data_IF_580866007702
#
_entry.id   IF_580866007702
#
_cell.length_a   1.000
_cell.length_b   1.000
_cell.length_c   1.000
_cell.angle_alpha   90.00
_cell.angle_beta   90.00
_cell.angle_gamma   90.00
#
_symmetry.space_group_name_H-M   'P 1'
#
loop_
_entity.id
_entity.type
_entity.pdbx_description
1 polymer ?
#
# COMPACT_ATOMS: atom_id res chain seq x y z
N UNK A 1 19.33 28.60 13.29
CA UNK A 1 20.35 29.96 11.93
C UNK A 1 20.42 31.36 12.80
N UNK A 2 19.36 31.66 13.21
CA UNK A 2 19.73 33.09 13.94
C UNK A 2 20.49 32.91 15.37
N UNK A 3 20.31 32.09 15.91
CA UNK A 3 20.88 32.18 17.15
C UNK A 3 22.45 31.53 17.33
N UNK A 4 22.69 30.26 16.75
CA UNK A 4 24.05 29.74 16.59
C UNK A 4 24.92 30.13 15.39
N UNK A 5 26.15 30.80 15.28
CA UNK A 5 27.11 30.86 14.54
C UNK A 5 27.62 29.93 13.53
N UNK A 6 27.74 28.67 15.07
CA UNK A 6 28.14 27.80 13.58
C UNK A 6 26.77 26.65 13.13
N UNK A 7 25.34 27.07 13.80
CA UNK A 7 24.62 26.29 13.18
C UNK A 7 24.42 27.27 11.40
N UNK A 8 24.45 28.36 11.32
CA UNK A 8 24.60 29.37 10.64
C UNK A 8 25.45 28.95 9.35
N UNK A 9 26.98 28.75 10.09
CA UNK A 9 27.67 28.29 8.72
C UNK A 9 27.33 26.94 8.26
N UNK A 10 27.23 26.10 8.76
CA UNK A 10 26.39 24.81 8.75
C UNK A 10 25.29 25.23 7.05
N UNK A 11 24.40 25.53 7.85
CA UNK A 11 23.11 26.09 6.68
C UNK A 11 23.85 27.04 5.36
N UNK A 12 24.36 27.18 5.27
CA UNK A 12 25.00 28.58 4.38
C UNK A 12 26.02 27.31 3.81
N UNK A 13 26.70 26.66 4.02
CA UNK A 13 27.44 25.73 3.43
C UNK A 13 26.40 24.57 2.93
N UNK A 14 25.34 24.20 3.50
CA UNK A 14 24.56 22.89 2.64
C UNK A 14 23.73 23.32 1.56
N UNK A 15 23.56 24.78 1.80
CA UNK A 15 22.59 25.24 0.54
C UNK A 15 22.70 25.06 -0.65
N UNK A 16 23.99 25.51 -0.83
CA UNK A 16 24.44 25.54 -2.58
C UNK A 16 24.77 23.54 -2.69
N UNK A 17 24.56 23.09 -2.12
CA UNK A 17 25.06 21.43 -1.92
C UNK A 17 24.00 20.83 -2.07
N UNK A 18 22.35 21.50 -1.97
CA UNK A 18 21.44 20.90 -1.92
C UNK A 18 20.83 20.81 -3.20
N UNK A 19 20.49 19.82 -3.95
CA UNK A 19 20.04 19.15 -5.50
C UNK A 19 21.25 19.01 -6.44
N UNK A 20 22.30 18.89 -5.65
CA UNK A 20 23.33 17.74 -6.27
C UNK A 20 23.16 16.75 -6.84
N UNK A 21 23.50 15.64 -7.22
CA UNK A 21 23.87 14.40 -7.59
C UNK A 21 24.20 14.05 -6.68
N UNK A 22 24.42 13.01 -6.29
CA UNK A 22 25.62 12.17 -5.06
C UNK A 22 26.19 10.94 -5.77
N UNK A 23 25.16 10.06 -6.30
CA UNK A 23 25.18 8.79 -6.95
C UNK A 23 24.02 8.23 -8.17
N UNK A 24 24.79 7.33 -8.75
CA UNK A 24 24.13 6.98 -9.94
C UNK A 24 23.79 5.53 -9.71
N UNK A 25 22.49 5.50 -8.38
CA UNK A 25 21.81 4.26 -8.18
C UNK A 25 20.76 3.52 -8.90
N UNK A 26 21.03 2.23 -9.24
CA UNK A 26 19.63 1.65 -9.91
C UNK A 26 18.05 1.72 -9.57
N UNK A 27 17.37 2.14 -10.14
CA UNK A 27 15.76 2.36 -9.94
C UNK A 27 15.46 0.18 -9.31
N UNK A 28 14.83 0.27 -8.26
CA UNK A 28 14.69 -0.52 -7.33
C UNK A 28 13.57 -1.32 -8.29
N UNK A 29 12.84 -0.42 -9.29
CA UNK A 29 11.50 -1.93 -10.00
C UNK A 29 12.07 -1.73 -11.93
N UNK A 30 12.76 -0.59 -12.05
CA UNK A 30 12.91 0.59 -13.47
C UNK A 30 13.28 -0.92 -14.02
N UNK A 31 12.83 -1.18 -15.42
CA UNK A 31 13.07 -1.82 -16.91
C UNK A 31 12.64 -1.12 -17.71
N UNK A 32 14.21 -1.43 -18.72
CA UNK A 32 13.78 -0.49 -20.15
C UNK A 32 13.72 -2.04 -21.25
N UNK A 33 12.67 -1.53 -22.34
CA UNK A 33 12.73 -2.45 -23.38
C UNK A 33 12.76 -1.82 -24.60
N UNK A 34 13.84 -1.73 -25.35
CA UNK A 34 14.22 -1.40 -26.98
C UNK A 34 13.17 -2.22 -27.93
N UNK A 35 12.49 -1.56 -28.84
CA UNK A 35 12.69 -2.10 -30.23
C UNK A 35 13.63 -2.31 -31.02
N UNK A 36 15.15 -1.98 -30.49
CA UNK A 36 16.07 -2.49 -31.05
C UNK A 36 17.52 -2.31 -30.09
N UNK A 37 18.44 -2.53 -30.25
CA UNK A 37 19.52 -2.90 -29.17
C UNK A 37 19.51 -1.57 -28.82
N UNK A 38 19.29 -1.01 -27.12
CA UNK A 38 19.00 -0.19 -26.24
C UNK A 38 20.30 0.79 -26.45
N UNK A 39 21.69 0.29 -26.99
CA UNK A 39 22.68 1.34 -27.64
C UNK A 39 22.60 2.30 -27.82
N UNK A 40 22.15 2.08 -29.38
CA UNK A 40 21.92 2.95 -30.22
C UNK A 40 20.98 4.20 -30.29
N UNK A 41 20.27 4.01 -29.03
CA UNK A 41 19.07 5.32 -28.29
C UNK A 41 19.70 6.04 -27.22
N UNK A 42 20.24 5.11 -26.35
CA UNK A 42 20.60 5.47 -24.90
C UNK A 42 21.90 4.66 -24.66
N UNK A 43 22.77 5.73 -23.83
CA UNK A 43 23.57 5.20 -23.10
C UNK A 43 23.63 4.17 -22.08
N UNK A 44 24.59 3.51 -21.98
CA UNK A 44 24.35 2.44 -21.36
C UNK A 44 26.04 2.37 -20.08
N UNK A 45 25.21 1.80 -19.10
CA UNK A 45 26.44 1.84 -17.88
C UNK A 45 26.34 0.28 -17.35
N UNK A 46 27.76 -0.20 -17.21
CA UNK A 46 27.34 -0.89 -16.22
C UNK A 46 28.87 -1.09 -15.33
N UNK A 47 28.34 -1.24 -13.70
CA UNK A 47 29.66 -1.41 -12.90
C UNK A 47 31.04 -2.07 -12.52
N UNK A 48 30.39 -3.58 -12.73
CA UNK A 48 31.33 -4.44 -12.93
C UNK A 48 30.74 -5.31 -14.26
N UNK A 49 31.36 -6.33 -13.99
CA UNK A 49 30.86 -7.19 -15.42
C UNK A 49 30.24 -8.49 -14.57
N UNK A 50 29.56 -8.32 -13.85
CA UNK A 50 28.21 -9.30 -12.67
C UNK A 50 27.71 -8.31 -12.19
N UNK A 51 27.47 -7.03 -12.66
CA UNK A 51 26.26 -6.03 -12.48
C UNK A 51 25.47 -5.85 -13.40
N UNK A 52 24.04 -5.19 -13.39
CA UNK A 52 23.13 -5.12 -14.09
C UNK A 52 23.46 -3.85 -14.65
N UNK A 53 23.24 -4.27 -16.19
CA UNK A 53 23.55 -3.16 -17.05
C UNK A 53 21.86 -2.29 -16.97
N UNK A 54 22.17 -0.91 -16.88
CA UNK A 54 21.57 0.07 -16.38
C UNK A 54 21.36 1.17 -17.62
N UNK A 55 20.36 2.19 -17.84
CA UNK A 55 20.57 3.20 -18.25
C UNK A 55 21.39 4.26 -17.54
N UNK A 56 22.10 5.20 -18.53
CA UNK A 56 22.37 6.76 -18.12
C UNK A 56 21.27 7.54 -17.61
N UNK A 57 20.45 7.51 -18.14
CA UNK A 57 19.42 8.71 -18.74
C UNK A 57 18.29 8.04 -17.18
N UNK A 58 17.89 9.30 -16.67
CA UNK A 58 16.73 8.95 -15.57
C UNK A 58 15.50 8.81 -16.43
N UNK A 59 14.65 8.46 -15.20
CA UNK A 59 13.04 7.89 -15.54
C UNK A 59 12.48 8.96 -16.89
N UNK A 60 12.32 10.39 -16.28
CA UNK A 60 11.79 11.42 -16.92
C UNK A 60 12.34 11.48 -18.60
N UNK A 61 13.88 11.08 -18.97
CA UNK A 61 14.30 10.91 -19.66
C UNK A 61 14.02 10.12 -21.41
N UNK A 62 14.20 8.75 -20.21
CA UNK A 62 13.56 7.99 -20.51
C UNK A 62 12.13 7.79 -20.93
N UNK A 63 11.19 8.38 -20.86
CA UNK A 63 9.89 8.23 -21.17
C UNK A 63 9.87 9.27 -22.29
N UNK A 64 10.89 10.66 -22.15
CA UNK A 64 10.29 11.47 -23.26
C UNK A 64 11.41 10.69 -24.38
N UNK A 65 11.76 9.93 -24.58
CA UNK A 65 12.61 9.57 -25.96
C UNK A 65 11.36 8.40 -26.00
N UNK A 66 10.62 7.91 -25.76
CA UNK A 66 9.16 6.98 -26.07
C UNK A 66 9.58 5.73 -25.84
N UNK A 67 10.68 5.43 -25.29
CA UNK A 67 11.21 4.36 -24.66
C UNK A 67 9.94 3.71 -23.97
N UNK A 68 9.63 1.99 -23.97
CA UNK A 68 8.91 1.11 -23.37
C UNK A 68 9.29 0.69 -22.08
N UNK A 69 8.47 1.41 -20.86
CA UNK A 69 9.32 1.00 -19.18
C UNK A 69 8.44 0.53 -18.59
N UNK A 70 8.85 -0.38 -17.65
CA UNK A 70 7.95 -1.35 -16.80
C UNK A 70 8.63 -0.91 -15.80
N UNK A 71 7.66 -1.50 -14.61
CA UNK A 71 8.15 -1.58 -13.48
C UNK A 71 7.65 -2.90 -12.50
N UNK A 72 9.12 -3.40 -11.98
CA UNK A 72 8.32 -4.35 -11.50
C UNK A 72 9.03 -4.81 -9.82
N UNK A 73 7.83 -4.26 -9.33
CA UNK A 73 8.04 -4.31 -7.77
C UNK A 73 8.35 -5.63 -6.93
N UNK A 74 8.94 -5.67 -6.30
CA UNK A 74 9.11 -7.02 -5.14
C UNK A 74 8.42 -6.67 -3.74
N UNK A 75 6.80 -7.24 -3.82
CA UNK A 75 6.02 -6.92 -2.78
C UNK A 75 6.10 -8.18 -1.83
N UNK A 76 7.08 -7.87 -0.61
CA UNK A 76 6.93 -8.94 0.07
C UNK A 76 6.33 -9.71 0.56
N UNK A 77 4.27 -9.03 0.81
CA UNK A 77 3.50 -9.56 0.86
C UNK A 77 2.57 -10.54 0.26
N UNK A 78 3.17 -10.66 -1.07
CA UNK A 78 3.05 -11.66 -2.23
C UNK A 78 3.85 -12.84 -1.68
N UNK A 79 4.98 -13.02 -1.62
CA UNK A 79 5.65 -14.10 -0.87
C UNK A 79 5.07 -14.76 0.20
N UNK A 80 5.07 -13.37 0.97
CA UNK A 80 3.92 -14.58 2.71
C UNK A 80 3.28 -14.74 2.33
N UNK A 81 2.03 -14.26 1.27
CA UNK A 81 0.60 -15.08 0.84
C UNK A 81 0.97 -16.30 0.57
N UNK A 82 1.46 -16.48 -0.53
CA UNK A 82 2.04 -17.42 -1.02
C UNK A 82 2.62 -19.01 -0.36
N UNK A 83 3.60 -18.40 0.59
CA UNK A 83 4.11 -19.32 1.69
C UNK A 83 3.19 -19.47 2.72
N UNK A 84 2.05 -18.65 2.79
CA UNK A 84 1.02 -18.89 3.65
C UNK A 84 0.46 -19.82 3.27
N UNK A 85 0.05 -20.06 2.14
CA UNK A 85 -0.60 -20.96 1.21
C UNK A 85 -0.42 -21.99 0.69
N UNK A 86 1.19 -22.46 0.75
CA UNK A 86 1.72 -23.62 0.71
C UNK A 86 1.44 -24.35 1.80
N UNK A 87 1.35 -23.77 3.41
CA UNK A 87 1.41 -24.26 4.16
C UNK A 87 0.35 -24.71 4.78
N UNK A 88 -1.02 -24.34 4.08
CA UNK A 88 -2.14 -24.50 4.56
C UNK A 88 -2.29 -25.77 2.96
N UNK A 89 -1.21 -25.92 2.38
CA UNK A 89 -1.63 -27.34 1.36
C UNK A 89 -2.29 -26.71 -0.45
N UNK A 90 -1.99 -25.90 -0.66
CA UNK A 90 -2.55 -24.90 -2.06
C UNK A 90 -3.88 -25.00 -2.10
N UNK A 91 -4.89 -25.46 -1.47
CA UNK A 91 -6.06 -25.48 -1.39
C UNK A 91 -6.86 -24.18 -2.13
N UNK A 92 -6.17 -22.63 -1.48
CA UNK A 92 -6.88 -21.40 -1.66
C UNK A 92 -6.65 -21.02 -2.83
N UNK A 93 -7.58 -20.37 -3.71
CA UNK A 93 -7.44 -19.63 -4.78
C UNK A 93 -7.90 -18.14 -4.81
N UNK A 94 -7.05 -17.50 -4.53
CA UNK A 94 -7.71 -16.15 -4.91
C UNK A 94 -7.79 -15.59 -5.48
N UNK A 95 -8.27 -15.88 -6.99
CA UNK A 95 -9.09 -15.48 -7.98
C UNK A 95 -10.31 -15.41 -7.85
N UNK A 96 -10.97 -16.30 -7.10
CA UNK A 96 -12.27 -16.90 -6.65
C UNK A 96 -12.48 -16.76 -4.95
N UNK A 97 -11.80 -16.11 -4.38
CA UNK A 97 -12.15 -16.20 -2.95
C UNK A 97 -12.55 -14.83 -2.56
N UNK A 98 -13.73 -15.17 -1.81
CA UNK A 98 -15.14 -14.10 -1.73
C UNK A 98 -15.02 -13.32 -0.61
N UNK A 99 -15.58 -11.74 -1.29
CA UNK A 99 -14.88 -10.54 -0.90
C UNK A 99 -16.26 -10.14 0.80
N UNK A 100 -16.88 -10.84 1.12
CA UNK A 100 -18.00 -10.67 2.01
C UNK A 100 -17.90 -11.60 3.21
N UNK A 101 -16.53 -12.44 3.43
CA UNK A 101 -16.41 -13.00 4.84
C UNK A 101 -16.29 -12.18 5.87
N UNK A 102 -17.67 -13.00 6.97
CA UNK A 102 -18.10 -12.11 8.25
C UNK A 102 -17.02 -11.95 9.13
N UNK A 103 -15.71 -13.02 9.27
CA UNK A 103 -15.04 -13.91 10.35
C UNK A 103 -13.73 -12.37 10.38
N UNK A 104 -13.24 -12.27 8.49
CA UNK A 104 -12.35 -11.31 8.25
C UNK A 104 -12.98 -9.58 8.88
N UNK A 105 -14.38 -9.36 8.03
CA UNK A 105 -14.78 -7.89 8.66
C UNK A 105 -14.98 -7.97 10.07
N UNK A 106 -15.59 -9.04 11.44
CA UNK A 106 -15.47 -9.10 12.21
C UNK A 106 -14.13 -8.80 13.10
N UNK A 107 -13.09 -9.36 12.45
CA UNK A 107 -12.00 -9.03 13.09
C UNK A 107 -11.20 -7.84 12.90
N UNK A 108 -11.44 -7.57 11.61
CA UNK A 108 -11.04 -5.72 11.94
C UNK A 108 -11.41 -4.90 11.79
N UNK A 109 -13.23 -4.88 12.50
CA UNK A 109 -13.89 -4.12 13.11
C UNK A 109 -13.37 -3.52 14.83
N UNK A 110 -12.88 -4.86 15.01
CA UNK A 110 -11.94 -4.64 16.44
C UNK A 110 -10.92 -4.25 16.41
N UNK A 111 -10.37 -3.77 15.26
CA UNK A 111 -8.82 -3.57 14.78
C UNK A 111 -7.89 -4.48 15.38
N UNK A 112 -8.09 -5.74 14.95
CA UNK A 112 -7.57 -7.06 15.33
C UNK A 112 -6.59 -7.22 13.90
N UNK A 113 -5.80 -6.46 13.45
CA UNK A 113 -4.83 -6.28 11.98
C UNK A 113 -3.55 -6.20 12.09
N UNK A 114 -3.24 -6.69 13.30
CA UNK A 114 -1.40 -6.75 13.48
C UNK A 114 -0.80 -7.84 12.36
N UNK A 115 -0.16 -7.48 11.27
CA UNK A 115 0.06 -8.33 9.77
C UNK A 115 -0.28 -8.40 9.09
N UNK A 116 -1.67 -7.17 9.02
CA UNK A 116 -2.36 -7.29 7.46
C UNK A 116 -1.73 -5.70 7.19
N UNK A 117 -1.67 -6.50 5.65
CA UNK A 117 -1.19 -5.51 5.13
C UNK A 117 -1.60 -3.94 4.42
N UNK A 118 -1.20 -3.08 4.78
CA UNK A 118 -1.87 -1.70 4.56
C UNK A 118 -2.53 -1.07 6.33
N UNK A 119 -3.14 -2.45 7.22
CA UNK A 119 -3.86 -2.15 8.41
C UNK A 119 -3.35 -2.16 10.01
N UNK A 120 -1.89 -2.45 9.62
CA UNK A 120 -1.30 -2.68 10.83
C UNK A 120 -0.97 -1.69 11.72
N UNK A 121 -0.53 -0.29 11.48
CA UNK A 121 -0.14 0.90 12.30
C UNK A 121 -1.31 0.99 13.54
N UNK A 122 -0.98 2.00 14.41
CA UNK A 122 -1.86 1.44 15.42
C UNK A 122 -2.67 2.71 15.00
N UNK A 123 -2.77 3.90 14.73
CA UNK A 123 -3.74 4.78 14.16
C UNK A 123 -4.87 4.38 12.79
N UNK A 124 -4.08 3.03 12.41
CA UNK A 124 -5.03 2.56 11.15
C UNK A 124 -6.00 1.39 12.08
N UNK A 125 -5.10 0.92 12.86
CA UNK A 125 -6.44 0.06 13.48
C UNK A 125 -7.54 0.70 14.47
N UNK A 126 -6.88 1.81 14.89
CA UNK A 126 -7.71 3.09 15.72
C UNK A 126 -8.69 3.21 14.52
N UNK A 127 -8.88 3.46 13.18
CA UNK A 127 -9.31 3.37 11.93
C UNK A 127 -10.00 2.52 12.00
N UNK A 128 -10.04 1.71 11.76
CA UNK A 128 -11.04 0.17 11.79
C UNK A 128 -11.57 0.05 12.95
N UNK A 129 -11.61 0.30 14.23
CA UNK A 129 -12.49 0.54 15.06
C UNK A 129 -13.33 1.34 15.34
N UNK A 130 -13.35 2.34 14.50
CA UNK A 130 -14.46 3.30 14.28
C UNK A 130 -15.15 3.43 13.31
N UNK A 131 -14.34 3.15 12.30
CA UNK A 131 -15.34 2.64 11.14
C UNK A 131 -16.48 1.20 10.98
N UNK A 132 -15.60 0.26 11.63
CA UNK A 132 -16.10 -0.97 11.79
C UNK A 132 -16.15 -1.65 10.45
N UNK A 133 -15.58 -1.86 9.27
CA UNK A 133 -15.40 -2.16 8.09
C UNK A 133 -16.99 -3.25 7.94
N UNK A 134 -17.53 -3.27 7.27
CA UNK A 134 -18.85 -4.72 6.46
C UNK A 134 -18.68 -5.13 5.19
N UNK A 135 -17.68 -4.42 4.37
CA UNK A 135 -17.62 -4.62 2.78
C UNK A 135 -16.45 -4.10 2.42
N UNK A 136 -16.00 -4.63 1.10
CA UNK A 136 -14.79 -4.29 0.60
C UNK A 136 -14.66 -3.23 0.27
N UNK A 137 -15.78 -2.12 -0.01
CA UNK A 137 -15.66 -0.79 -0.14
C UNK A 137 -15.15 0.00 0.66
N UNK A 138 -15.00 -0.48 1.74
CA UNK A 138 -14.65 0.39 3.40
C UNK A 138 -13.16 0.08 3.23
N UNK A 139 -13.30 -1.31 3.05
CA UNK A 139 -11.50 -1.26 3.19
C UNK A 139 -10.57 -0.22 1.93
N UNK A 140 -11.27 -0.14 0.65
CA UNK A 140 -10.66 0.90 -0.10
C UNK A 140 -10.72 2.06 0.62
N UNK A 141 -11.70 2.57 1.03
CA UNK A 141 -11.82 4.04 1.08
C UNK A 141 -11.04 4.57 2.69
N UNK A 142 -10.73 3.54 3.51
CA UNK A 142 -9.61 3.50 4.60
C UNK A 142 -8.16 3.91 3.74
N UNK A 143 -8.27 2.51 2.92
CA UNK A 143 -6.61 2.89 2.40
C UNK A 143 -6.33 4.30 1.70
N UNK A 144 -7.18 4.83 1.22
CA UNK A 144 -7.54 5.97 0.64
C UNK A 144 -7.41 7.01 1.66
N UNK A 145 -8.04 7.16 2.68
CA UNK A 145 -8.27 8.52 3.96
C UNK A 145 -7.33 8.21 4.79
N UNK A 146 -6.50 7.11 4.59
CA UNK A 146 -5.51 7.37 6.28
C UNK A 146 -4.40 7.64 5.61
N UNK A 147 -4.45 8.91 5.60
CA UNK A 147 -3.41 9.95 5.34
C UNK A 147 -3.37 11.31 5.29
N UNK A 148 -1.81 11.86 5.55
CA UNK A 148 -1.86 13.35 6.29
C UNK A 148 -3.06 14.67 5.44
N UNK A 149 -4.29 15.22 5.93
CA UNK A 149 -5.05 15.79 5.32
C UNK A 149 -6.32 14.77 5.94
N UNK A 150 -6.60 13.81 4.49
CA UNK A 150 -8.32 13.31 4.27
C UNK A 150 -8.40 12.46 5.35
N UNK A 151 -7.40 12.15 6.45
CA UNK A 151 -7.72 11.02 7.35
C UNK A 151 -8.60 12.16 8.89
N UNK A 152 -8.41 13.43 8.94
CA UNK A 152 -9.78 13.86 9.06
C UNK A 152 -11.17 13.85 8.82
N UNK A 153 -11.29 13.37 7.54
CA UNK A 153 -12.67 12.76 6.85
C UNK A 153 -12.99 11.30 7.92
N UNK A 154 -12.58 10.59 8.03
CA UNK A 154 -12.84 9.52 8.65
C UNK A 154 -13.51 9.40 9.81
N UNK A 155 -13.56 9.81 10.85
CA UNK A 155 -14.52 10.31 12.09
C UNK A 155 -15.84 10.62 11.08
N UNK A 156 -16.28 11.40 10.27
CA UNK A 156 -17.16 11.59 9.48
C UNK A 156 -17.67 10.78 8.19
N UNK A 157 -16.72 10.29 7.58
CA UNK A 157 -17.34 8.71 7.17
C UNK A 157 -17.79 7.38 8.12
N UNK A 158 -17.07 7.20 9.23
CA UNK A 158 -17.47 6.44 10.05
C UNK A 158 -18.98 6.98 10.68
N UNK A 159 -19.13 8.22 11.09
CA UNK A 159 -20.74 8.18 11.66
C UNK A 159 -21.79 8.17 11.02
N UNK A 160 -21.66 8.67 9.44
CA UNK A 160 -22.30 8.37 7.95
C UNK A 160 -22.33 6.85 7.73
N UNK A 161 -21.84 6.25 7.96
CA UNK A 161 -21.89 4.89 7.81
C UNK A 161 -22.70 4.63 9.07
N UNK A 162 -22.61 4.87 10.13
CA UNK A 162 -23.62 4.43 11.59
C UNK A 162 -24.70 4.66 11.10
N UNK A 163 -24.73 5.74 10.06
CA UNK A 163 -26.33 6.41 10.84
C UNK A 163 -26.88 7.63 11.37
N UNK A 164 -25.46 7.28 12.00
CA UNK A 164 -25.54 8.68 13.47
C UNK A 164 -25.16 10.60 12.61
N UNK A 165 -24.80 10.45 11.67
CA UNK A 165 -25.20 11.91 10.56
C UNK A 165 -26.00 11.53 9.30
N UNK A 166 -26.27 12.15 8.58
CA UNK A 166 -27.02 12.39 6.90
C UNK A 166 -26.21 12.93 6.42
N UNK A 167 -25.86 12.02 5.20
CA UNK A 167 -24.99 13.15 4.10
C UNK A 167 -25.45 13.52 3.36
N UNK A 168 -25.37 15.39 3.51
CA UNK A 168 -25.89 16.48 2.88
C UNK A 168 -25.16 16.72 1.58
N UNK A 169 -25.99 16.94 -0.09
CA UNK A 169 -25.72 16.80 -0.90
C UNK A 169 -25.80 18.66 -1.53
N UNK A 170 -24.90 18.88 -1.70
CA UNK A 170 -25.07 20.57 -2.70
C UNK A 170 -25.89 20.13 -3.92
N UNK A 171 -25.95 19.18 -4.36
CA UNK A 171 -26.29 18.94 -6.09
C UNK A 171 -26.71 17.51 -5.47
N UNK A 172 -28.16 17.17 -5.85
CA UNK A 172 -28.59 15.99 -5.77
C UNK A 172 -27.61 15.22 -6.44
N UNK A 173 -27.09 14.77 -7.86
CA UNK A 173 -26.37 14.05 -8.71
C UNK A 173 -25.47 13.75 -8.14
N UNK A 174 -24.70 13.97 -6.92
CA UNK A 174 -23.96 13.85 -6.01
C UNK A 174 -23.89 12.59 -5.40
N UNK A 175 -25.31 12.19 -5.33
CA UNK A 175 -25.71 11.33 -4.61
C UNK A 175 -25.53 9.89 -5.19
N UNK A 176 -25.25 9.66 -6.73
CA UNK A 176 -24.80 8.47 -7.55
C UNK A 176 -23.46 8.52 -7.29
N UNK A 177 -22.55 9.61 -7.19
CA UNK A 177 -21.29 9.45 -7.41
C UNK A 177 -20.85 9.06 -5.96
N UNK A 178 -20.91 9.57 -4.83
CA UNK A 178 -21.00 9.40 -3.43
C UNK A 178 -21.51 9.26 -2.43
N UNK A 179 -22.28 8.06 -3.19
CA UNK A 179 -23.19 7.26 -1.40
C UNK A 179 -22.07 5.97 -1.60
N UNK A 180 -21.31 5.05 -2.00
CA UNK A 180 -20.47 4.42 -1.95
C UNK A 180 -19.53 4.89 -1.05
N UNK A 181 -19.32 5.87 -0.53
CA UNK A 181 -18.54 6.65 0.25
C UNK A 181 -19.14 7.39 1.52
N UNK A 182 -20.05 7.43 1.69
CA UNK A 182 -21.22 8.08 1.92
C UNK A 182 -21.11 9.37 2.06
N UNK A 183 -21.12 10.11 0.64
CA UNK A 183 -21.29 11.80 0.86
C UNK A 183 -19.86 12.29 0.57
N UNK A 184 -18.78 11.72 0.76
CA UNK A 184 -17.41 12.40 0.71
C UNK A 184 -16.96 11.80 -0.32
N UNK A 185 -16.55 12.64 -0.85
CA UNK A 185 -15.39 12.71 -2.42
C UNK A 185 -13.95 12.09 -1.76
N UNK A 186 -13.59 10.73 -2.29
CA UNK A 186 -12.56 10.39 -1.73
C UNK A 186 -11.39 10.34 -2.95
N UNK A 187 -11.69 9.69 -4.16
CA UNK A 187 -11.21 9.16 -5.35
C UNK A 187 -11.52 10.50 -6.43
N UNK A 188 -10.52 10.51 -7.39
CA UNK A 188 -10.26 10.42 -8.30
C UNK A 188 -11.62 10.49 -9.20
N UNK A 189 -11.50 9.07 -9.60
CA UNK A 189 -12.95 9.00 -10.38
C UNK A 189 -13.92 9.74 -10.09
N UNK A 190 -14.45 9.63 -8.73
CA UNK A 190 -15.32 10.24 -8.51
C UNK A 190 -15.47 12.12 -8.65
N UNK A 191 -14.41 12.78 -8.64
CA UNK A 191 -14.32 14.21 -9.48
C UNK A 191 -14.15 14.27 -10.93
N UNK A 192 -13.81 12.94 -11.71
CA UNK A 192 -14.31 12.56 -12.54
C UNK A 192 -15.74 12.56 -13.38
N UNK A 193 -16.43 11.82 -12.83
CA UNK A 193 -17.96 11.40 -12.92
C UNK A 193 -18.52 12.49 -12.44
N UNK A 194 -18.05 13.72 -11.32
CA UNK A 194 -18.61 15.02 -11.55
C UNK A 194 -18.54 16.03 -12.92
N UNK A 195 -17.40 16.61 -13.01
CA UNK A 195 -17.01 16.83 -14.12
C UNK A 195 -17.96 16.65 -15.35
N UNK A 196 -17.98 15.10 -15.76
CA UNK A 196 -18.79 14.35 -16.58
C UNK A 196 -20.13 14.50 -16.64
N UNK A 197 -20.96 14.92 -15.52
CA UNK A 197 -22.21 14.48 -15.32
C UNK A 197 -22.70 16.08 -14.96
N UNK A 198 -22.24 16.53 -14.43
CA UNK A 198 -22.54 18.04 -13.75
C UNK A 198 -21.72 18.84 -14.77
N UNK A 199 -20.72 19.31 -15.12
CA UNK A 199 -20.08 19.80 -16.44
C UNK A 199 -20.12 19.64 -17.51
N UNK A 200 -20.41 18.58 -17.93
CA UNK A 200 -21.04 17.74 -19.29
C UNK A 200 -19.55 17.70 -19.79
N UNK A 201 -18.49 17.40 -19.13
CA UNK A 201 -16.66 17.50 -19.83
C UNK A 201 -16.74 16.45 -20.62
N UNK A 202 -16.58 16.51 -22.00
CA UNK A 202 -16.04 15.44 -22.99
C UNK A 202 -14.83 14.21 -22.30
N UNK A 203 -14.84 13.51 -22.63
CA UNK A 203 -13.83 12.02 -22.39
C UNK A 203 -12.51 13.09 -22.49
N UNK A 204 -12.11 13.53 -23.62
CA UNK A 204 -10.52 13.98 -23.69
C UNK A 204 -10.51 15.38 -22.01
N UNK A 205 -11.68 16.37 -21.96
CA UNK A 205 -11.34 17.34 -20.87
C UNK A 205 -11.47 16.38 -19.48
N UNK A 206 -12.18 15.42 -19.17
CA UNK A 206 -11.91 14.66 -18.29
C UNK A 206 -10.56 13.76 -18.42
N UNK A 207 -9.58 13.76 -18.88
CA UNK A 207 -8.68 12.78 -19.00
C UNK A 207 -7.68 14.34 -18.38
N UNK A 208 -8.03 15.51 -19.51
CA UNK A 208 -6.82 16.91 -18.91
C UNK A 208 -7.41 17.12 -17.20
N UNK A 209 -8.42 17.12 -16.67
CA UNK A 209 -8.25 16.77 -15.24
C UNK A 209 -8.23 15.89 -15.00
N UNK A 210 -8.32 14.32 -14.89
CA UNK A 210 -7.18 14.23 -14.20
C UNK A 210 -5.93 13.98 -14.37
N UNK A 211 -5.22 14.19 -15.73
CA UNK A 211 -4.15 14.67 -15.98
C UNK A 211 -3.23 15.90 -14.72
N UNK A 212 -4.87 17.21 -14.25
CA UNK A 212 -3.92 18.24 -13.45
C UNK A 212 -4.16 17.40 -11.76
N UNK A 213 -5.24 17.11 -11.66
CA UNK A 213 -5.12 16.45 -10.88
C UNK A 213 -4.20 15.29 -10.24
N UNK A 214 -3.88 14.08 -10.79
CA UNK A 214 -2.76 13.38 -10.39
C UNK A 214 -1.43 13.59 -10.96
N UNK A 215 -1.10 14.69 -11.28
CA UNK A 215 0.60 15.40 -11.90
C UNK A 215 0.21 16.44 -10.57
N UNK A 216 -0.61 17.13 -10.30
CA UNK A 216 -0.84 18.10 -9.24
C UNK A 216 -0.57 19.53 -10.12
N UNK A 217 -0.75 19.53 -11.13
CA UNK A 217 -0.60 20.36 -12.27
C UNK A 217 -1.43 21.33 -11.93
N UNK A 218 -1.14 22.56 -11.09
CA UNK A 218 -1.97 24.12 -10.97
C UNK A 218 -2.15 24.78 -11.97
N UNK A 219 -1.21 24.48 -13.28
CA UNK A 219 -1.70 25.23 -14.56
C UNK A 219 -2.84 24.51 -15.23
N UNK A 220 -2.64 23.51 -15.63
CA UNK A 220 -3.47 22.46 -16.19
C UNK A 220 -4.76 23.00 -15.46
N UNK A 221 -5.14 22.48 -13.96
CA UNK A 221 -6.29 22.46 -13.37
C UNK A 221 -7.00 24.05 -13.89
N UNK A 222 -6.28 25.23 -13.68
CA UNK A 222 -6.89 26.82 -14.13
C UNK A 222 -7.31 26.80 -15.18
N UNK A 223 -6.71 26.06 -16.51
CA UNK A 223 -7.47 26.55 -17.83
C UNK A 223 -8.78 25.36 -17.94
N UNK A 224 -9.28 24.62 -16.97
CA UNK A 224 -10.40 24.01 -16.90
C UNK A 224 -11.44 24.42 -16.29
N UNK A 225 -11.36 25.82 -15.20
CA UNK A 225 -11.98 25.99 -14.19
C UNK A 225 -13.47 27.22 -15.13
N UNK A 226 -13.22 27.70 -16.23
CA UNK A 226 -14.33 28.13 -16.96
C UNK A 226 -14.89 27.37 -17.86
N UNK A 227 -14.33 26.45 -18.75
CA UNK A 227 -15.39 25.29 -19.02
C UNK A 227 -16.05 24.66 -17.82
N UNK A 228 -15.54 24.21 -16.97
CA UNK A 228 -16.33 23.81 -15.89
C UNK A 228 -17.85 24.42 -15.04
N UNK A 229 -17.34 26.02 -15.11
CA UNK A 229 -18.46 26.83 -14.47
C UNK A 229 -19.44 26.83 -15.63
N UNK A 230 -19.38 27.04 -17.14
CA UNK A 230 -19.73 26.92 -17.93
C UNK A 230 -20.50 26.02 -17.90
N UNK A 231 -20.35 24.80 -17.95
CA UNK A 231 -21.03 23.52 -18.05
C UNK A 231 -22.02 23.25 -16.98
N UNK A 232 -21.70 23.43 -15.40
CA UNK A 232 -22.50 23.97 -14.73
C UNK A 232 -23.77 24.65 -14.93
N UNK A 233 -23.33 25.71 -15.52
CA UNK A 233 -24.13 26.52 -15.54
C UNK A 233 -25.55 26.15 -16.78
N UNK A 234 -24.76 25.69 -17.64
CA UNK A 234 -25.75 24.63 -18.66
C UNK A 234 -26.74 23.58 -18.43
N UNK A 235 -26.11 22.82 -17.41
CA UNK A 235 -26.77 21.71 -16.59
C UNK A 235 -27.37 22.25 -15.18
N UNK A 236 -28.11 23.36 -15.34
CA UNK A 236 -29.09 24.09 -14.52
C UNK A 236 -28.30 24.21 -12.88
N UNK A 237 -26.88 24.13 -12.75
CA UNK A 237 -26.26 23.47 -11.46
C UNK A 237 -26.07 25.47 -10.77
N UNK A 238 -26.64 26.05 -10.08
CA UNK A 238 -26.29 27.83 -9.18
C UNK A 238 -24.99 27.72 -9.33
N UNK A 239 -24.64 29.00 -9.46
CA UNK A 239 -23.22 29.73 -9.47
C UNK A 239 -22.41 29.12 -7.72
N UNK A 240 -23.59 29.04 -6.98
CA UNK A 240 -22.86 28.72 -5.09
C UNK A 240 -22.67 27.67 -5.37
N UNK A 241 -23.02 26.37 -6.02
CA UNK A 241 -22.55 25.44 -5.84
C UNK A 241 -21.61 24.10 -6.93
N UNK A 242 -21.06 25.18 -8.25
CA UNK A 242 -20.62 25.17 -9.06
C UNK A 242 -19.38 25.34 -8.58
N UNK A 243 -18.95 26.94 -8.05
CA UNK A 243 -17.52 27.42 -7.36
C UNK A 243 -17.46 26.61 -6.21
N UNK A 244 -18.42 25.89 -5.51
CA UNK A 244 -17.89 25.06 -4.51
C UNK A 244 -17.43 23.38 -5.33
N UNK A 245 -18.05 23.28 -6.13
CA UNK A 245 -17.71 21.93 -6.44
C UNK A 245 -16.23 22.12 -7.39
N UNK A 246 -15.84 23.51 -7.66
CA UNK A 246 -14.69 23.63 -8.16
C UNK A 246 -13.82 23.57 -7.21
N UNK A 247 -13.96 24.44 -6.47
CA UNK A 247 -12.93 24.33 -5.15
C UNK A 247 -12.67 23.21 -4.15
N UNK A 248 -13.88 22.01 -3.74
CA UNK A 248 -13.30 20.94 -4.12
C UNK A 248 -12.91 19.99 -4.82
N UNK A 249 -12.95 20.53 -5.71
CA UNK A 249 -11.77 19.86 -6.92
C UNK A 249 -10.41 20.46 -6.96
N UNK A 250 -9.86 21.41 -6.68
CA UNK A 250 -8.73 22.02 -6.73
C UNK A 250 -8.30 21.36 -5.42
N UNK A 251 -8.62 22.07 -4.40
CA UNK A 251 -8.19 20.94 -2.83
C UNK A 251 -8.13 19.82 -3.00
N UNK A 252 -8.67 18.95 -3.75
CA UNK A 252 -8.57 17.62 -3.91
C UNK A 252 -7.31 17.35 -5.11
N UNK A 253 -6.53 18.05 -5.65
CA UNK A 253 -5.19 17.84 -5.73
C UNK A 253 -4.21 17.44 -5.05
N UNK A 254 -4.46 17.63 -3.44
CA UNK A 254 -3.75 17.05 -2.74
C UNK A 254 -3.81 16.15 -1.76
N UNK A 255 -4.95 15.50 -2.28
CA UNK A 255 -5.48 14.93 -1.20
C UNK A 255 -7.07 13.35 -1.78
N UNK A 256 -6.93 13.85 -2.87
CA UNK A 256 -7.59 12.54 -3.93
C UNK A 256 -6.63 11.31 -4.22
N UNK A 257 -7.58 10.32 -4.02
CA UNK A 257 -6.58 9.09 -4.39
C UNK A 257 -7.25 8.33 -5.55
N UNK A 258 -6.38 7.61 -6.30
CA UNK A 258 -7.02 6.91 -7.40
C UNK A 258 -7.33 5.29 -6.79
N UNK A 259 -8.40 5.28 -7.49
CA UNK A 259 -9.53 4.41 -6.71
C UNK A 259 -8.95 2.84 -6.96
N UNK A 260 -8.35 3.12 -8.41
CA UNK A 260 -8.27 1.87 -9.04
C UNK A 260 -7.26 0.76 -8.37
N UNK A 261 -5.60 1.82 -7.67
CA UNK A 261 -4.73 1.87 -6.84
C UNK A 261 -4.84 1.05 -5.60
N UNK A 262 -5.77 2.04 -4.94
CA UNK A 262 -6.56 1.63 -3.69
C UNK A 262 -7.03 0.32 -3.44
N UNK A 263 -7.75 0.09 -4.55
CA UNK A 263 -8.87 -1.54 -4.68
C UNK A 263 -8.05 -2.66 -4.61
N UNK A 264 -6.66 -2.21 -5.72
CA UNK A 264 -5.75 -2.98 -5.76
C UNK A 264 -4.83 -3.50 -4.80
N UNK A 265 -4.57 -2.85 -3.68
CA UNK A 265 -4.08 -2.81 -2.55
C UNK A 265 -5.13 -3.10 -1.59
N UNK A 266 -6.19 -2.91 -1.16
CA UNK A 266 -7.29 -3.22 -0.30
C UNK A 266 -7.45 -4.32 -0.62
N UNK A 267 -7.29 -5.37 -1.84
CA UNK A 267 -7.40 -6.60 -2.21
C UNK A 267 -6.30 -7.20 -2.03
N UNK A 268 -5.22 -7.52 -1.62
CA UNK A 268 -3.74 -7.97 -0.77
C UNK A 268 -4.33 -7.73 0.45
N UNK A 269 -4.82 -6.37 1.24
CA UNK A 269 -5.04 -6.29 2.25
C UNK A 269 -5.90 -7.88 2.84
N UNK A 270 -7.06 -7.41 2.30
CA UNK A 270 -7.83 -8.51 2.53
C UNK A 270 -7.72 -9.67 2.66
N UNK A 271 -7.17 -9.85 1.48
CA UNK A 271 -6.44 -11.47 1.34
C UNK A 271 -5.25 -12.15 2.60
N UNK A 272 -4.48 -10.79 2.98
CA UNK A 272 -3.60 -10.97 4.50
C UNK A 272 -4.45 -10.98 5.83
N UNK A 273 -5.44 -10.08 5.83
CA UNK A 273 -6.76 -10.43 6.53
C UNK A 273 -7.26 -12.33 6.65
N UNK A 274 -7.38 -12.42 5.72
CA UNK A 274 -8.00 -13.40 5.38
C UNK A 274 -7.55 -14.63 6.09
N UNK A 275 -6.11 -15.15 5.58
CA UNK A 275 -5.27 -15.99 5.59
C UNK A 275 -5.11 -15.43 7.52
N UNK A 276 -5.29 -14.55 7.71
CA UNK A 276 -5.02 -14.32 9.34
C UNK A 276 -6.47 -14.24 10.18
N UNK A 277 -7.74 -14.69 9.52
CA UNK A 277 -8.83 -14.50 10.38
C UNK A 277 -9.19 -16.35 10.02
N UNK A 278 -9.10 -17.24 9.22
CA UNK A 278 -8.62 -18.42 9.00
C UNK A 278 -7.27 -19.19 9.20
N UNK A 279 -7.01 -19.35 9.14
CA UNK A 279 -5.25 -19.82 8.86
C UNK A 279 -4.04 -18.95 10.03
N UNK A 280 -4.40 -18.81 10.96
CA UNK A 280 -3.66 -17.78 11.46
C UNK A 280 -1.88 -18.27 11.82
N UNK A 281 -1.98 -19.58 12.21
CA UNK A 281 -0.63 -20.15 12.65
C UNK A 281 0.28 -20.38 11.06
N UNK A 282 -0.40 -20.61 10.05
CA UNK A 282 0.53 -20.41 8.87
C UNK A 282 0.92 -19.07 8.75
N UNK A 283 -0.03 -18.33 8.28
CA UNK A 283 -0.18 -16.76 8.14
C UNK A 283 0.90 -16.31 9.08
N UNK A 284 0.98 -16.83 10.55
CA UNK A 284 1.80 -16.13 11.35
C UNK A 284 2.98 -16.79 11.23
N UNK A 285 3.35 -17.96 11.16
CA UNK A 285 4.59 -18.61 10.41
C UNK A 285 5.40 -18.48 9.58
N UNK A 286 4.73 -17.70 8.27
CA UNK A 286 4.83 -17.30 6.69
C UNK A 286 5.28 -15.60 6.90
N UNK A 287 4.53 -15.00 7.64
CA UNK A 287 4.97 -13.64 8.05
C UNK A 287 6.07 -13.47 8.50
N UNK A 288 6.41 -13.97 10.00
CA UNK A 288 7.36 -13.99 10.77
C UNK A 288 8.87 -14.40 9.90
N UNK A 289 8.92 -15.48 9.00
CA UNK A 289 9.50 -16.02 8.10
C UNK A 289 10.30 -15.40 7.18
N UNK A 290 9.32 -14.29 6.78
CA UNK A 290 9.74 -12.99 6.13
C UNK A 290 10.23 -12.07 6.44
N UNK A 291 10.43 -11.50 7.88
CA UNK A 291 10.74 -10.84 8.42
C UNK A 291 12.38 -11.13 9.59
N UNK A 292 12.74 -12.73 9.12
CA UNK A 292 13.44 -13.07 10.38
C UNK A 292 15.10 -12.36 9.98
N UNK A 293 15.35 -11.43 8.98
CA UNK A 293 16.67 -10.40 9.33
C UNK A 293 16.27 -9.40 10.01
N UNK A 294 15.22 -8.88 9.65
CA UNK A 294 15.00 -7.44 10.68
C UNK A 294 14.89 -7.56 12.56
N UNK A 295 15.62 -7.22 12.80
CA UNK A 295 15.76 -7.27 14.41
C UNK A 295 14.32 -6.81 15.04
N UNK A 296 13.59 -5.84 14.78
CA UNK A 296 12.66 -5.39 15.85
C UNK A 296 11.43 -6.24 15.54
N UNK A 297 11.13 -6.86 14.48
CA UNK A 297 9.75 -7.59 13.40
C UNK A 297 9.73 -8.52 14.06
N UNK A 298 10.89 -9.90 14.58
CA UNK A 298 10.54 -10.95 14.83
C UNK A 298 9.68 -10.56 16.06
N UNK A 299 10.40 -9.82 17.17
CA UNK A 299 9.54 -10.01 18.88
C UNK A 299 8.19 -9.73 18.71
N UNK A 300 8.16 -8.69 17.70
CA UNK A 300 7.14 -7.95 17.72
C UNK A 300 5.61 -8.65 17.41
N UNK A 301 6.03 -9.48 16.39
CA UNK A 301 5.11 -10.89 15.31
C UNK A 301 4.92 -12.03 16.50
N UNK A 302 6.13 -12.29 17.14
CA UNK A 302 5.84 -13.18 18.04
C UNK A 302 4.99 -12.50 19.31
N UNK A 303 4.77 -11.45 19.73
CA UNK A 303 3.87 -11.01 21.15
C UNK A 303 2.87 -11.02 20.01
N UNK A 304 2.23 -11.07 18.78
CA UNK A 304 1.17 -11.00 18.41
C UNK A 304 0.95 -12.33 18.62
N UNK A 305 1.55 -13.22 17.94
CA UNK A 305 1.15 -14.87 18.17
C UNK A 305 0.60 -14.90 19.45
N UNK A 306 1.44 -14.52 20.49
CA UNK A 306 0.84 -14.77 22.23
C UNK A 306 -0.22 -14.26 22.54
N UNK A 307 -0.77 -13.07 22.32
CA UNK A 307 -2.34 -12.54 22.08
C UNK A 307 -3.07 -13.45 21.25
N UNK A 308 -2.68 -13.77 20.53
CA UNK A 308 -3.38 -14.59 20.02
C UNK A 308 -4.10 -16.14 20.38
N UNK A 309 -2.99 -16.33 21.56
CA UNK A 309 -2.82 -18.06 21.79
C UNK A 309 -2.15 -18.75 21.06
N UNK A 310 -1.77 -18.43 20.00
CA UNK A 310 -0.50 -18.98 19.10
C UNK A 310 0.74 -19.59 19.86
N UNK A 311 1.17 -20.63 20.39
CA UNK A 311 2.74 -20.87 20.64
C UNK A 311 3.65 -20.86 19.74
N UNK A 312 4.63 -19.91 20.31
CA UNK A 312 6.22 -19.86 19.11
C UNK A 312 6.87 -20.46 19.94
N UNK A 313 7.22 -21.83 19.73
CA UNK A 313 8.20 -22.67 20.19
C UNK A 313 9.85 -22.31 19.63
N UNK A 314 10.90 -22.10 20.52
CA UNK A 314 12.13 -22.01 20.05
C UNK A 314 12.84 -22.79 19.31
N UNK A 315 13.80 -22.62 18.26
CA UNK A 315 14.32 -23.38 17.35
C UNK A 315 14.70 -24.51 17.77
N UNK A 316 14.30 -26.04 17.09
CA UNK A 316 14.88 -27.25 17.95
C UNK A 316 16.21 -27.86 16.75
N UNK A 317 16.78 -28.06 17.05
CA UNK A 317 17.85 -28.92 15.92
C UNK A 317 17.26 -30.21 14.90
N UNK A 318 16.14 -31.07 15.83
CA UNK A 318 15.96 -32.09 15.82
C UNK A 318 14.89 -32.12 14.62
N UNK A 319 14.10 -31.51 14.84
CA UNK A 319 12.88 -30.87 13.91
C UNK A 319 12.78 -29.76 12.64
N UNK A 320 14.40 -29.59 12.43
CA UNK A 320 14.08 -28.43 11.45
C UNK A 320 14.45 -29.02 10.26
N UNK A 321 13.26 -28.82 9.36
CA UNK A 321 13.29 -28.93 8.07
C UNK A 321 14.36 -27.99 7.36
N UNK A 322 14.22 -27.60 6.14
CA UNK A 322 15.49 -26.84 5.47
C UNK A 322 14.61 -25.37 5.21
N UNK A 323 14.35 -25.21 6.17
CA UNK A 323 14.12 -23.11 6.20
C UNK A 323 13.97 -22.73 7.89
N UNK A 324 15.04 -21.91 8.07
CA UNK A 324 14.96 -20.90 9.12
C UNK A 324 14.36 -21.17 10.22
N UNK A 325 14.90 -20.84 11.46
CA UNK A 325 14.48 -21.23 12.75
C UNK A 325 13.51 -20.11 13.18
N UNK A 326 12.17 -20.86 13.70
CA UNK A 326 11.13 -20.66 14.57
C UNK A 326 10.14 -21.58 14.82
N UNK A 327 10.00 -21.70 15.17
CA UNK A 327 8.82 -22.79 14.95
C UNK A 327 6.98 -22.40 15.70
N UNK A 328 5.99 -21.75 14.70
CA UNK A 328 4.70 -21.51 15.38
C UNK A 328 4.13 -23.37 15.34
N UNK A 329 4.03 -23.60 16.71
CA UNK A 329 3.39 -24.75 16.58
C UNK A 329 1.58 -25.34 16.30
N UNK A 330 2.43 -25.35 14.98
CA UNK A 330 0.81 -26.03 14.29
C UNK A 330 0.10 -26.82 14.63
N UNK A 331 0.02 -27.77 15.82
CA UNK A 331 -0.76 -28.18 16.95
C UNK A 331 -0.70 -29.83 16.62
N UNK A 332 0.71 -30.50 16.18
CA UNK A 332 1.10 -31.74 15.43
C UNK A 332 1.79 -32.26 16.71
N UNK A 333 2.38 -32.14 17.81
CA UNK A 333 2.76 -33.06 18.50
C UNK A 333 3.27 -33.05 19.59
N UNK A 334 1.83 -33.65 20.22
CA UNK A 334 2.63 -34.00 22.03
C UNK A 334 3.64 -34.41 22.35
N UNK A 335 4.64 -33.89 22.75
CA UNK A 335 5.64 -34.11 23.41
C UNK A 335 7.00 -33.54 24.33
N UNK A 336 6.33 -33.01 24.84
CA UNK A 336 7.59 -32.14 25.80
C UNK A 336 8.69 -33.30 26.08
N UNK A 337 10.01 -32.25 26.04
CA UNK A 337 11.44 -32.54 26.20
C UNK A 337 12.25 -31.17 26.57
N UNK A 338 12.81 -31.27 27.29
CA UNK A 338 14.13 -29.86 27.42
C UNK A 338 14.50 -29.18 26.50
N UNK A 339 14.28 -27.73 26.26
CA UNK A 339 15.43 -26.96 25.48
C UNK A 339 17.24 -27.46 25.72
N UNK A 340 18.16 -27.22 24.84
CA UNK A 340 19.34 -26.96 24.23
C UNK A 340 19.75 -25.57 23.95
N UNK A 341 20.07 -24.75 24.34
CA UNK A 341 20.34 -22.96 23.83
C UNK A 341 21.86 -23.29 22.66
N UNK A 342 22.02 -22.97 21.67
CA UNK A 342 23.25 -22.76 20.82
C UNK A 342 22.67 -21.51 19.49
N UNK A 343 23.05 -20.02 20.05
CA UNK A 343 22.97 -19.61 18.38
C UNK A 343 23.91 -20.24 17.34
N UNK A 344 23.32 -20.31 16.32
CA UNK A 344 24.41 -20.56 15.37
C UNK A 344 23.65 -19.74 14.25
N UNK A 345 24.87 -19.05 13.51
CA UNK A 345 24.24 -18.35 11.82
C UNK A 345 24.31 -19.31 11.46
N UNK A 346 23.83 -18.93 10.07
CA UNK A 346 23.14 -20.08 8.87
C UNK A 346 24.16 -21.07 7.93
N UNK A 347 25.26 -20.67 8.77
CA UNK A 347 26.76 -21.52 8.21
C UNK A 347 26.56 -22.85 8.95
N UNK A 348 26.30 -22.81 10.39
CA UNK A 348 26.72 -24.16 11.17
C UNK A 348 25.70 -25.14 10.84
N UNK A 349 24.30 -24.30 10.79
CA UNK A 349 23.22 -25.46 10.26
C UNK A 349 23.61 -26.57 9.18
N UNK A 350 24.62 -26.46 8.76
CA UNK A 350 24.69 -27.06 6.89
C UNK A 350 25.88 -28.41 7.48
N UNK A 351 26.56 -27.65 8.90
CA UNK A 351 28.05 -28.30 9.28
C UNK A 351 27.18 -30.08 10.25
N UNK A 352 26.45 -29.60 11.17
CA UNK A 352 26.03 -30.43 12.08
C UNK A 352 25.08 -31.39 11.50
N UNK A 353 24.53 -31.46 10.08
CA UNK A 353 24.00 -32.77 9.23
C UNK A 353 24.92 -33.48 8.73
N UNK A 354 26.14 -33.28 8.26
CA UNK A 354 27.02 -33.74 7.72
C UNK A 354 27.78 -34.85 8.59
N UNK A 355 27.56 -34.36 9.81
CA UNK A 355 28.31 -35.54 10.70
C UNK A 355 27.08 -36.50 11.73
N UNK A 356 26.09 -36.75 10.99
CA UNK A 356 25.05 -37.43 11.67
C UNK A 356 24.49 -38.82 10.46
N UNK A 357 25.16 -38.52 9.37
CA UNK A 357 25.12 -39.14 8.70
C UNK A 357 26.00 -40.63 8.46
N UNK A 358 26.97 -40.45 9.58
CA UNK A 358 27.86 -41.63 9.65
C UNK A 358 27.88 -42.15 10.87
N UNK A 359 26.63 -42.59 11.56
CA UNK A 359 26.75 -43.35 13.01
C UNK A 359 25.65 -44.29 12.62
#
# INVERSE_FOLDING_TARGET
YDADATAREIVDLAKPLEGLTRQDSIHAAGVVIGAKPLIETVPLQQKGSDQEVVTQFAMGDIEALGLLKIDFLGLRNLDVLEKARELVGNGIDWSTLPLDDKKVYEMLAKGDATGVFQFESSGMRDALRLVKPTQFEDLIALVALYRPGPMGYIPVYARRKHGQEQATYIDERLKGITSVSHGICIFQEQYLQIAKQIAGFTPAEADDLRKAIGKKDHKLMASLKEKFLEGCASSNTTPAVANQLWQDMEASQDYSFNKSHAACYALIAYRTAYMRAHHPREYMAALISSVMNTKDRVPFYVNACDEMGIEVLPPDVNHAGRGHGLYVDLGLHGARRPAVREQAGAGVARQVRRAGLDR
#
